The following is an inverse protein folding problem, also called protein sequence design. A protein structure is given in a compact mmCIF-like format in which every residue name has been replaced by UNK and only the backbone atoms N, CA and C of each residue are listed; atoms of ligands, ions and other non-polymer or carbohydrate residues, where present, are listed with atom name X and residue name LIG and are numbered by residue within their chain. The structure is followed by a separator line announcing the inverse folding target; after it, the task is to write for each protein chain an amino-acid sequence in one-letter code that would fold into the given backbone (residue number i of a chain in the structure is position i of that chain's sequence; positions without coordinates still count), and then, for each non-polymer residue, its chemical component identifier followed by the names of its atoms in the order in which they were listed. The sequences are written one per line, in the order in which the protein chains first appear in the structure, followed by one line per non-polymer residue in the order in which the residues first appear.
data_IF_994442206884
#
_entry.id   IF_994442206884
#
_cell.length_a   1.000
_cell.length_b   1.000
_cell.length_c   1.000
_cell.angle_alpha   90.00
_cell.angle_beta   90.00
_cell.angle_gamma   90.00
#
_symmetry.space_group_name_H-M   'P 1'
#
loop_
_entity.id
_entity.type
_entity.pdbx_description
1 polymer ?
#
# COMPACT_ATOMS: atom_id res chain seq x y z
N UNK A 1 -24.06 -27.06 10.84
CA UNK A 1 -22.94 -26.97 11.66
C UNK A 1 -21.38 -26.51 10.92
N UNK A 2 -20.84 -27.40 9.81
CA UNK A 2 -19.44 -27.72 9.35
C UNK A 2 -19.47 -25.82 8.87
N UNK A 3 -20.63 -25.20 7.96
CA UNK A 3 -19.72 -24.15 7.74
C UNK A 3 -19.92 -23.06 8.75
N UNK A 4 -20.79 -23.35 9.56
CA UNK A 4 -21.06 -21.90 10.48
C UNK A 4 -19.35 -22.15 11.49
N UNK A 5 -18.80 -23.05 11.71
CA UNK A 5 -17.43 -23.44 11.99
C UNK A 5 -16.54 -22.87 11.19
N UNK A 6 -16.89 -23.15 10.00
CA UNK A 6 -15.91 -22.71 8.91
C UNK A 6 -15.72 -21.36 9.15
N UNK A 7 -16.58 -20.40 8.46
CA UNK A 7 -17.03 -18.79 8.81
C UNK A 7 -16.74 -17.91 9.94
N UNK A 8 -16.76 -19.00 11.22
CA UNK A 8 -16.31 -18.52 12.58
C UNK A 8 -14.99 -18.59 12.74
N UNK A 9 -14.22 -19.87 12.41
CA UNK A 9 -12.65 -19.89 12.40
C UNK A 9 -12.21 -18.92 10.84
N UNK A 10 -12.77 -18.17 10.13
CA UNK A 10 -12.46 -17.21 9.14
C UNK A 10 -12.34 -16.11 9.97
N UNK A 11 -13.04 -15.92 10.51
CA UNK A 11 -13.33 -14.34 11.85
C UNK A 11 -12.05 -14.57 12.88
N UNK A 12 -11.31 -15.89 13.07
CA UNK A 12 -10.46 -15.60 14.34
C UNK A 12 -11.23 -15.87 15.46
N UNK A 13 -12.81 -16.12 15.36
CA UNK A 13 -13.92 -16.32 16.92
C UNK A 13 -14.06 -17.80 17.02
N UNK A 14 -14.08 -17.91 18.70
CA UNK A 14 -14.27 -19.48 18.67
C UNK A 14 -15.92 -20.12 18.24
N UNK A 15 -15.22 -21.56 18.21
CA UNK A 15 -16.37 -22.09 16.98
C UNK A 15 -17.68 -22.28 17.86
N UNK A 16 -17.71 -22.39 19.50
CA UNK A 16 -18.54 -22.58 20.45
C UNK A 16 -17.78 -22.51 21.72
N UNK A 17 -18.79 -21.25 22.23
CA UNK A 17 -18.37 -20.85 23.70
C UNK A 17 -19.55 -21.68 24.77
N UNK A 18 -18.87 -21.67 25.64
CA UNK A 18 -19.31 -22.95 26.86
C UNK A 18 -20.56 -22.11 27.20
N UNK A 19 -21.75 -23.28 27.17
CA UNK A 19 -23.25 -22.99 27.29
C UNK A 19 -23.77 -22.43 26.14
N UNK A 20 -22.94 -22.51 24.95
CA UNK A 20 -24.13 -21.77 23.90
C UNK A 20 -24.72 -22.56 23.24
N UNK A 21 -25.64 -22.65 22.75
CA UNK A 21 -26.74 -23.29 21.89
C UNK A 21 -26.10 -22.83 20.25
N UNK A 22 -26.86 -23.91 19.21
CA UNK A 22 -26.67 -23.98 18.13
C UNK A 22 -27.09 -22.54 17.44
N UNK A 23 -28.43 -22.15 18.16
CA UNK A 23 -28.83 -21.28 17.61
C UNK A 23 -28.37 -19.57 17.99
N UNK A 24 -27.66 -19.69 19.26
CA UNK A 24 -27.01 -18.71 19.51
C UNK A 24 -25.69 -18.55 18.86
N UNK A 25 -24.76 -19.86 18.64
CA UNK A 25 -23.78 -19.48 17.83
C UNK A 25 -24.10 -18.76 16.57
N UNK A 26 -25.22 -19.15 15.68
CA UNK A 26 -25.64 -18.85 14.57
C UNK A 26 -26.34 -17.03 14.89
N UNK A 27 -26.58 -16.91 15.94
CA UNK A 27 -27.03 -15.21 15.89
C UNK A 27 -25.84 -14.37 16.63
N UNK A 28 -24.73 -14.97 17.24
CA UNK A 28 -23.17 -14.41 17.22
C UNK A 28 -22.29 -14.51 15.60
N UNK A 29 -22.60 -15.81 14.97
CA UNK A 29 -21.93 -15.23 13.56
C UNK A 29 -22.75 -13.86 13.06
N UNK A 30 -23.75 -14.29 12.64
CA UNK A 30 -24.74 -12.89 11.66
C UNK A 30 -24.18 -11.38 12.74
N UNK A 31 -24.37 -11.79 14.30
CA UNK A 31 -23.93 -10.22 14.20
C UNK A 31 -22.67 -9.91 13.73
N UNK A 32 -21.13 -10.70 13.83
CA UNK A 32 -20.16 -10.75 13.98
C UNK A 32 -20.11 -10.57 12.23
N UNK A 33 -20.75 -10.75 11.26
CA UNK A 33 -20.80 -10.49 9.94
C UNK A 33 -21.46 -9.14 9.33
N UNK A 34 -22.48 -8.73 10.29
CA UNK A 34 -22.94 -7.07 10.08
C UNK A 34 -21.67 -5.85 10.71
N UNK A 35 -21.37 -6.42 11.92
CA UNK A 35 -20.20 -5.70 12.15
C UNK A 35 -18.68 -5.45 11.17
N UNK A 36 -18.39 -7.11 11.26
CA UNK A 36 -17.17 -7.07 10.25
C UNK A 36 -17.70 -7.95 9.27
N UNK A 37 -18.13 -6.93 7.89
CA UNK A 37 -18.23 -7.83 6.68
C UNK A 37 -17.53 -8.37 5.68
N UNK A 38 -15.92 -7.40 5.98
CA UNK A 38 -15.12 -8.13 5.73
C UNK A 38 -14.30 -8.99 6.52
N UNK A 39 -13.97 -10.77 5.63
CA UNK A 39 -13.83 -11.44 6.19
C UNK A 39 -12.20 -11.45 6.59
N UNK A 40 -11.49 -11.63 8.19
CA UNK A 40 -10.44 -11.51 8.61
C UNK A 40 -9.45 -13.03 7.51
N UNK A 41 -9.38 -12.87 6.19
CA UNK A 41 -8.62 -13.69 5.44
C UNK A 41 -7.40 -13.35 6.46
N UNK A 42 -6.78 -14.52 6.65
CA UNK A 42 -5.17 -14.16 7.82
C UNK A 42 -4.58 -13.52 6.44
N UNK A 43 -3.02 -13.84 6.57
CA UNK A 43 -1.80 -13.11 5.90
C UNK A 43 -1.55 -14.65 4.80
N UNK A 44 -3.01 -14.52 4.36
CA UNK A 44 -2.71 -15.06 2.71
C UNK A 44 -2.13 -13.55 1.93
N UNK A 45 -0.33 -13.99 1.43
CA UNK A 45 -0.02 -13.58 0.86
C UNK A 45 -0.47 -13.04 -0.48
N UNK A 46 -1.20 -12.09 -0.65
CA UNK A 46 -1.90 -11.60 -1.78
C UNK A 46 -0.69 -11.57 -3.00
N UNK A 47 0.06 -11.42 -2.74
CA UNK A 47 1.38 -11.85 -3.58
C UNK A 47 1.65 -13.20 -3.94
N UNK A 48 1.93 -13.66 -3.10
CA UNK A 48 1.73 -15.48 -3.15
C UNK A 48 0.55 -16.09 -4.10
N UNK A 49 -0.34 -15.38 -4.05
CA UNK A 49 -1.56 -16.04 -4.29
C UNK A 49 -1.75 -15.53 -5.92
N UNK A 50 -1.15 -13.95 -5.94
CA UNK A 50 -1.04 -13.24 -7.35
C UNK A 50 -0.24 -14.10 -8.10
N UNK A 51 0.90 -14.35 -7.56
CA UNK A 51 2.65 -15.21 -8.09
C UNK A 51 1.74 -16.48 -8.62
N UNK A 52 1.45 -17.51 -7.86
CA UNK A 52 0.62 -18.79 -8.41
C UNK A 52 -0.36 -18.56 -9.50
N UNK A 53 -1.21 -17.31 -9.39
CA UNK A 53 -1.97 -17.28 -10.89
C UNK A 53 -1.37 -17.02 -11.77
N UNK A 54 -0.22 -15.84 -11.56
CA UNK A 54 0.70 -15.39 -13.00
C UNK A 54 1.06 -16.95 -13.86
N UNK A 55 1.78 -17.68 -12.35
CA UNK A 55 2.37 -19.13 -13.17
C UNK A 55 1.81 -20.23 -13.52
N UNK A 56 0.52 -19.82 -12.97
CA UNK A 56 -0.79 -21.09 -13.87
C UNK A 56 -0.92 -19.89 -15.26
N UNK A 57 -1.36 -19.27 -15.49
CA UNK A 57 -1.46 -18.53 -16.86
C UNK A 57 -0.49 -18.79 -17.54
N UNK A 58 0.92 -18.53 -17.55
CA UNK A 58 1.90 -19.01 -17.86
C UNK A 58 1.82 -20.31 -18.44
N UNK A 59 2.21 -21.55 -17.73
CA UNK A 59 1.79 -22.74 -17.79
C UNK A 59 0.79 -22.96 -19.24
N UNK A 60 0.01 -22.25 -18.39
CA UNK A 60 -1.21 -22.30 -19.68
C UNK A 60 -0.92 -21.77 -21.02
N UNK A 61 -0.21 -20.61 -20.99
CA UNK A 61 0.11 -19.96 -22.30
C UNK A 61 1.04 -20.73 -23.45
N UNK A 62 1.90 -21.67 -22.73
CA UNK A 62 3.30 -22.47 -22.86
C UNK A 62 2.60 -23.34 -23.79
N UNK A 63 1.68 -24.25 -23.14
CA UNK A 63 1.11 -25.26 -23.55
C UNK A 63 0.04 -25.04 -24.79
N UNK A 64 -0.75 -23.53 -24.95
CA UNK A 64 -1.35 -23.30 -25.71
C UNK A 64 -0.92 -22.42 -27.11
N UNK A 65 0.92 -22.44 -27.09
CA UNK A 65 1.49 -22.25 -28.02
C UNK A 65 1.86 -20.69 -28.20
N UNK A 66 0.68 -19.85 -27.34
CA UNK A 66 0.84 -18.26 -27.94
C UNK A 66 2.05 -17.09 -26.24
N UNK A 67 2.59 -18.16 -26.06
CA UNK A 67 3.83 -17.82 -25.44
C UNK A 67 5.01 -16.44 -25.99
N UNK A 68 5.00 -16.30 -27.34
CA UNK A 68 5.68 -15.04 -28.04
C UNK A 68 4.79 -14.05 -28.24
N UNK A 69 3.44 -13.55 -27.75
CA UNK A 69 3.11 -12.30 -28.23
C UNK A 69 3.56 -11.33 -27.23
N UNK A 70 4.82 -10.72 -27.92
CA UNK A 70 5.48 -9.26 -27.29
C UNK A 70 4.82 -8.54 -26.43
N UNK A 71 3.40 -8.54 -26.73
CA UNK A 71 2.27 -7.32 -25.94
C UNK A 71 1.54 -8.11 -24.52
N UNK A 72 1.82 -9.16 -24.76
CA UNK A 72 1.35 -10.43 -23.56
C UNK A 72 1.30 -9.81 -22.03
N UNK A 73 3.10 -9.57 -22.04
CA UNK A 73 2.84 -9.22 -20.67
C UNK A 73 3.62 -7.46 -19.96
N UNK A 74 3.14 -6.70 -21.12
CA UNK A 74 2.71 -5.27 -20.76
C UNK A 74 2.09 -4.49 -20.00
N UNK A 75 2.28 -3.73 -19.50
CA UNK A 75 1.49 -3.68 -18.31
C UNK A 75 0.65 -2.37 -18.97
N UNK A 76 -0.59 -2.28 -18.67
CA UNK A 76 -1.27 -1.07 -19.20
C UNK A 76 -0.42 0.61 -18.38
N UNK A 77 -0.38 1.22 -19.50
CA UNK A 77 -0.34 2.55 -19.01
C UNK A 77 -1.43 3.44 -18.70
N UNK A 78 -1.42 3.67 -17.47
CA UNK A 78 -2.50 5.02 -17.18
C UNK A 78 -2.77 6.25 -18.11
N UNK A 79 -4.03 5.67 -18.11
CA UNK A 79 -4.46 7.32 -19.21
C UNK A 79 -4.16 8.65 -19.07
N UNK A 80 -3.52 9.32 -19.64
CA UNK A 80 -3.14 10.70 -19.69
C UNK A 80 -1.90 11.14 -19.48
N UNK A 81 -0.96 10.29 -19.54
CA UNK A 81 0.17 10.06 -19.01
C UNK A 81 1.32 11.08 -20.31
N UNK A 82 1.97 12.11 -20.19
CA UNK A 82 2.60 12.93 -20.92
C UNK A 82 3.69 13.06 -20.24
N UNK A 83 4.91 12.63 -21.21
CA UNK A 83 6.17 12.06 -21.08
C UNK A 83 7.01 12.78 -20.08
N UNK A 84 6.80 14.58 -20.43
CA UNK A 84 7.37 15.62 -20.11
C UNK A 84 6.72 16.22 -18.78
N UNK A 85 6.16 16.22 -18.40
CA UNK A 85 5.19 16.45 -17.31
C UNK A 85 6.12 16.38 -16.62
N UNK A 86 7.06 16.17 -15.77
CA UNK A 86 7.75 15.94 -14.48
C UNK A 86 8.14 17.75 -14.07
N UNK A 87 8.58 18.18 -14.85
CA UNK A 87 8.90 20.31 -14.90
C UNK A 87 7.44 20.87 -14.54
N UNK A 88 6.41 20.32 -14.84
CA UNK A 88 5.33 20.86 -14.09
C UNK A 88 5.04 20.71 -12.57
N UNK A 89 4.68 19.64 -12.86
CA UNK A 89 4.42 18.70 -11.60
C UNK A 89 5.05 19.30 -10.58
N UNK A 90 7.28 19.47 -10.46
CA UNK A 90 7.93 20.26 -9.96
C UNK A 90 7.93 21.65 -9.10
N UNK A 91 7.56 22.24 -10.12
CA UNK A 91 7.05 23.78 -9.78
C UNK A 91 5.18 23.87 -9.57
N UNK A 92 4.20 23.21 -9.72
CA UNK A 92 3.20 22.97 -8.76
C UNK A 92 3.39 22.27 -6.98
N UNK A 93 4.70 21.22 -7.30
CA UNK A 93 4.74 20.96 -6.20
C UNK A 93 5.34 21.71 -4.78
N UNK A 94 5.98 23.13 -4.81
CA UNK A 94 6.13 23.82 -4.48
C UNK A 94 5.12 24.71 -4.09
N UNK A 95 3.97 24.67 -4.24
CA UNK A 95 2.74 24.83 -3.73
C UNK A 95 1.90 23.92 -2.64
N UNK A 96 2.34 22.69 -2.51
CA UNK A 96 1.83 21.65 -1.91
C UNK A 96 1.87 22.41 0.17
N UNK A 97 0.92 21.95 0.47
CA UNK A 97 0.85 22.00 1.89
C UNK A 97 0.74 23.66 1.92
N UNK A 98 0.94 25.06 1.24
CA UNK A 98 0.55 26.07 1.09
C UNK A 98 -0.38 26.52 1.04
N UNK A 99 -1.38 27.19 1.69
CA UNK A 99 -2.64 27.81 2.27
C UNK A 99 -3.84 26.84 2.77
N UNK A 100 -2.91 25.45 2.98
CA UNK A 100 -4.50 24.56 3.00
C UNK A 100 -5.11 24.10 2.03
N UNK A 101 -5.15 24.40 0.45
CA UNK A 101 -5.85 24.04 -0.17
C UNK A 101 -6.10 22.47 -0.60
N UNK A 102 -7.22 22.09 -0.11
CA UNK A 102 -8.05 20.38 -0.42
C UNK A 102 -7.31 20.09 -1.95
N UNK A 103 -8.26 21.01 -2.73
CA UNK A 103 -8.60 20.56 -3.91
C UNK A 103 -7.00 20.40 -4.86
N UNK A 104 -6.19 21.61 -4.45
CA UNK A 104 -5.03 21.75 -5.20
C UNK A 104 -3.94 20.25 -4.61
N UNK A 105 -3.35 20.23 -4.02
CA UNK A 105 -2.85 19.41 -3.10
C UNK A 105 -3.26 17.65 -3.59
N UNK A 106 -4.50 17.79 -3.39
CA UNK A 106 -5.28 16.26 -3.90
C UNK A 106 -4.93 16.12 -5.58
N UNK A 107 -4.46 16.92 -6.48
CA UNK A 107 -4.49 16.87 -7.72
C UNK A 107 -3.05 16.84 -8.26
N UNK A 108 -2.07 17.04 -7.26
CA UNK A 108 -0.53 18.11 -6.98
C UNK A 108 -0.31 16.18 -6.84
N UNK A 109 -0.53 15.44 -6.17
CA UNK A 109 -0.32 14.32 -4.84
C UNK A 109 -0.64 13.18 -6.21
N UNK A 110 -2.10 13.23 -6.77
CA UNK A 110 -2.55 12.39 -7.69
C UNK A 110 -1.72 12.42 -9.05
N UNK A 111 -1.25 13.90 -9.55
CA UNK A 111 -0.49 13.96 -10.56
C UNK A 111 1.26 13.29 -10.14
N UNK A 112 1.29 13.00 -9.15
CA UNK A 112 3.02 12.85 -8.92
C UNK A 112 2.93 11.10 -8.82
N UNK A 113 1.83 10.35 -8.09
CA UNK A 113 1.69 9.35 -7.78
C UNK A 113 1.17 8.36 -9.28
N UNK A 114 0.41 9.27 -9.80
CA UNK A 114 0.08 8.97 -11.63
C UNK A 114 1.44 9.00 -12.95
N UNK A 115 2.67 9.86 -12.52
CA UNK A 115 3.48 10.10 -13.28
C UNK A 115 4.76 8.74 -12.61
N UNK A 116 4.63 8.98 -11.58
CA UNK A 116 5.72 7.29 -11.18
C UNK A 116 5.49 6.23 -11.52
N UNK A 117 3.74 6.06 -11.43
CA UNK A 117 3.26 4.58 -11.44
C UNK A 117 3.69 4.31 -13.05
N UNK A 118 3.17 5.24 -13.97
CA UNK A 118 3.30 5.41 -15.63
C UNK A 118 4.57 5.21 -16.09
N UNK A 119 6.13 5.50 -15.51
CA UNK A 119 7.05 5.63 -15.72
C UNK A 119 7.46 4.26 -15.34
N UNK A 120 7.44 3.90 -14.05
CA UNK A 120 7.60 2.25 -13.61
C UNK A 120 7.12 1.36 -14.32
N UNK A 121 5.50 1.45 -14.92
CA UNK A 121 4.81 0.66 -15.77
C UNK A 121 6.21 0.08 -17.36
N UNK A 122 6.25 1.69 -18.01
CA UNK A 122 7.25 1.90 -19.13
C UNK A 122 8.51 1.06 -18.91
N UNK A 123 8.94 1.78 -17.88
CA UNK A 123 10.85 0.23 -17.49
C UNK A 123 10.52 -1.20 -17.05
N UNK A 124 9.23 -1.39 -17.06
CA UNK A 124 8.77 -2.75 -17.15
C UNK A 124 8.79 -3.34 -18.17
N UNK A 125 8.10 -2.70 -19.03
CA UNK A 125 7.54 -2.89 -20.59
C UNK A 125 8.81 -2.56 -21.52
N UNK A 126 9.89 -1.74 -21.27
CA UNK A 126 10.47 -1.51 -22.12
C UNK A 126 11.64 -2.57 -22.17
N UNK A 127 11.27 -3.78 -21.12
CA UNK A 127 12.66 -4.73 -20.88
C UNK A 127 12.21 -5.86 -21.81
N UNK A 128 13.50 -6.62 -22.19
CA UNK A 128 13.14 -7.35 -23.12
C UNK A 128 12.30 -8.79 -22.78
N UNK A 129 12.09 -9.56 -24.05
CA UNK A 129 10.90 -10.55 -23.33
C UNK A 129 11.20 -11.89 -22.80
N UNK A 130 12.79 -12.36 -22.62
CA UNK A 130 13.75 -12.88 -21.73
C UNK A 130 13.29 -12.20 -20.70
N UNK A 131 13.58 -11.41 -20.31
CA UNK A 131 13.90 -10.79 -18.97
C UNK A 131 12.31 -10.54 -18.25
N UNK A 132 11.55 -10.07 -19.03
CA UNK A 132 10.00 -10.24 -18.75
C UNK A 132 9.65 -11.67 -18.30
N UNK A 133 9.50 -12.76 -18.93
CA UNK A 133 9.34 -14.15 -18.62
C UNK A 133 10.19 -14.64 -17.50
N UNK A 134 11.29 -13.86 -16.92
CA UNK A 134 12.13 -14.53 -15.49
C UNK A 134 10.98 -14.50 -14.51
N UNK A 135 11.55 -15.24 -13.23
CA UNK A 135 10.69 -15.53 -11.95
C UNK A 135 10.69 -14.01 -11.05
N UNK A 136 11.88 -13.56 -11.48
CA UNK A 136 12.14 -11.75 -11.07
C UNK A 136 11.31 -10.51 -12.09
N UNK A 137 11.65 -10.77 -12.98
CA UNK A 137 10.43 -9.66 -14.05
C UNK A 137 9.29 -9.94 -14.12
N UNK A 138 8.83 -11.47 -13.38
CA UNK A 138 7.17 -11.38 -13.29
C UNK A 138 7.08 -10.94 -12.29
N UNK A 139 7.76 -11.09 -10.85
CA UNK A 139 7.49 -10.56 -9.45
C UNK A 139 7.56 -9.11 -9.74
N UNK A 140 8.75 -8.39 -10.30
CA UNK A 140 8.40 -6.73 -10.29
C UNK A 140 7.30 -6.40 -11.03
N UNK A 141 6.60 -7.08 -12.13
CA UNK A 141 5.37 -6.57 -12.57
C UNK A 141 3.96 -7.17 -11.63
N UNK A 142 4.29 -8.00 -11.27
CA UNK A 142 3.33 -8.48 -9.71
C UNK A 142 3.43 -7.49 -8.64
N UNK A 143 4.94 -7.29 -8.64
CA UNK A 143 4.50 -5.74 -7.54
C UNK A 143 4.46 -4.54 -7.91
N UNK A 144 3.91 -4.01 -9.38
CA UNK A 144 3.86 -3.22 -9.81
C UNK A 144 2.10 -2.98 -9.87
N UNK A 145 1.73 -4.23 -10.37
CA UNK A 145 0.13 -4.16 -10.59
C UNK A 145 -0.54 -4.65 -8.86
N UNK A 146 0.25 -4.94 -7.46
CA UNK A 146 -0.56 -4.80 -6.58
C UNK A 146 -0.65 -3.29 -6.02
N UNK A 147 0.66 -2.27 -6.10
CA UNK A 147 0.72 -1.36 -5.79
C UNK A 147 -0.31 -0.56 -6.38
N UNK A 148 -0.25 -0.54 -7.94
CA UNK A 148 -1.47 0.01 -8.17
C UNK A 148 -3.14 0.07 -7.55
N UNK A 149 -3.00 -1.27 -7.45
CA UNK A 149 -4.49 -1.80 -6.80
C UNK A 149 -4.58 -1.22 -5.66
N UNK A 150 -4.07 -1.57 -4.75
CA UNK A 150 -3.67 -0.72 -3.40
C UNK A 150 -3.80 0.89 -3.81
N UNK A 151 -3.51 1.86 -4.48
CA UNK A 151 -3.20 3.23 -4.32
C UNK A 151 -4.47 3.31 -5.06
N UNK A 152 -5.55 2.66 -5.60
CA UNK A 152 -6.68 3.18 -6.54
C UNK A 152 -7.52 3.70 -5.43
N UNK A 153 -7.93 3.58 -4.04
CA UNK A 153 -8.45 3.39 -3.60
C UNK A 153 -8.39 5.01 -2.96
N UNK A 154 -6.98 5.19 -2.27
CA UNK A 154 -6.59 6.43 -2.39
C UNK A 154 -6.79 6.94 -3.46
N UNK A 155 -6.41 7.15 -4.35
CA UNK A 155 -6.45 8.00 -5.44
C UNK A 155 -7.51 8.49 -6.17
N UNK A 156 -8.79 7.49 -5.79
CA UNK A 156 -9.99 7.34 -6.42
C UNK A 156 -10.70 8.35 -5.03
N UNK A 157 -10.59 8.27 -3.58
CA UNK A 157 -10.72 9.25 -2.77
C UNK A 157 -9.98 10.64 -3.02
N UNK A 158 -8.61 10.95 -3.41
CA UNK A 158 -8.33 12.05 -3.81
C UNK A 158 -9.00 12.89 -4.85
N UNK A 159 -9.28 12.34 -6.17
CA UNK A 159 -10.44 12.73 -7.67
C UNK A 159 -12.18 13.04 -7.33
N UNK A 160 -12.34 12.44 -5.77
CA UNK A 160 -13.26 13.17 -5.31
C UNK A 160 -13.28 14.22 -3.69
N UNK A 161 -12.05 14.77 -3.42
CA UNK A 161 -11.92 15.56 -2.80
C UNK A 161 -11.87 15.16 -1.31
N UNK A 162 -12.61 13.52 -0.98
CA UNK A 162 -12.79 12.84 0.45
C UNK A 162 -11.74 12.39 1.05
N UNK A 163 -11.04 12.75 1.00
CA UNK A 163 -9.37 12.22 1.67
C UNK A 163 -9.59 12.72 2.95
N UNK A 164 -8.79 12.14 4.27
CA UNK A 164 -8.89 12.49 5.51
C UNK A 164 -7.47 13.73 5.31
N UNK A 165 -8.29 14.73 6.15
CA UNK A 165 -6.85 15.73 6.15
C UNK A 165 -6.00 15.25 6.77
N UNK A 166 -5.28 15.25 7.47
CA UNK A 166 -4.34 14.19 8.32
C UNK A 166 -3.43 13.18 7.74
N UNK A 167 -4.23 12.62 6.49
CA UNK A 167 -3.36 11.50 5.62
C UNK A 167 -3.02 13.04 4.30
N UNK A 168 -3.48 13.24 4.07
CA UNK A 168 -3.07 14.75 3.17
C UNK A 168 -2.77 15.31 3.59
N UNK A 169 -2.00 16.21 4.60
CA UNK A 169 -0.81 16.85 5.39
C UNK A 169 0.32 16.23 5.13
N UNK A 170 -0.12 14.83 5.60
CA UNK A 170 1.11 13.95 5.90
C UNK A 170 1.70 13.48 4.47
N UNK A 171 1.04 13.52 3.47
CA UNK A 171 1.54 13.04 2.10
C UNK A 171 1.97 13.99 1.26
N UNK A 172 1.43 15.37 1.59
CA UNK A 172 1.69 16.56 1.30
C UNK A 172 3.08 16.93 1.69
N UNK A 173 3.51 17.28 2.88
CA UNK A 173 5.30 17.08 3.73
C UNK A 173 5.66 16.11 3.08
N UNK A 174 5.46 14.78 2.46
CA UNK A 174 6.20 13.94 1.82
C UNK A 174 6.53 14.02 0.37
N UNK A 175 5.72 14.78 -0.36
CA UNK A 175 5.46 14.70 -1.69
C UNK A 175 6.58 15.80 -1.77
N UNK A 176 6.66 16.73 -1.57
CA UNK A 176 7.25 18.15 -1.15
C UNK A 176 8.60 17.30 -0.71
N UNK A 177 9.13 17.03 0.26
CA UNK A 177 11.01 16.56 0.52
C UNK A 177 10.85 15.59 -0.56
N UNK A 178 10.09 14.68 -1.17
CA UNK A 178 10.62 14.23 -2.39
C UNK A 178 11.15 14.95 -3.70
N UNK A 179 9.93 15.90 -3.73
CA UNK A 179 9.89 15.97 -5.12
C UNK A 179 11.16 17.39 -5.48
N UNK A 180 11.11 18.74 -4.35
CA UNK A 180 11.60 19.48 -3.98
C UNK A 180 13.05 19.56 -3.29
N UNK A 181 13.13 18.83 -2.36
CA UNK A 181 13.99 18.43 -1.14
C UNK A 181 14.96 17.53 -2.01
N UNK A 182 14.66 16.62 -2.44
CA UNK A 182 15.27 15.31 -2.99
C UNK A 182 16.30 14.42 -1.46
N UNK A 183 15.12 14.64 -0.83
CA UNK A 183 15.78 14.14 0.80
C UNK A 183 14.46 13.25 1.15
N UNK A 184 15.31 11.56 0.88
CA UNK A 184 14.46 11.19 0.89
C UNK A 184 14.23 10.43 2.55
N UNK A 185 15.54 10.81 3.29
CA UNK A 185 15.25 10.21 4.67
C UNK A 185 14.48 11.12 5.10
N UNK A 186 14.55 12.45 5.39
CA UNK A 186 13.36 13.19 5.81
C UNK A 186 11.73 12.51 5.58
N UNK A 187 12.05 12.32 3.86
CA UNK A 187 10.74 12.01 3.46
C UNK A 187 10.15 10.41 4.13
N UNK A 188 11.22 9.62 4.53
CA UNK A 188 10.73 8.24 5.36
C UNK A 188 11.03 8.06 6.67
N UNK A 189 11.32 9.88 6.99
CA UNK A 189 10.75 9.76 8.54
C UNK A 189 9.67 10.40 8.50
N UNK A 190 9.08 10.99 7.90
CA UNK A 190 7.84 11.84 7.66
C UNK A 190 6.34 10.69 7.37
N UNK A 191 7.47 9.72 6.38
CA UNK A 191 6.37 8.90 6.45
C UNK A 191 6.51 7.73 7.28
N UNK A 192 7.20 7.61 8.11
CA UNK A 192 6.99 6.54 9.42
C UNK A 192 6.00 7.79 10.28
N UNK A 193 6.20 8.55 10.62
CA UNK A 193 5.33 9.49 11.33
C UNK A 193 3.96 9.12 11.27
N UNK A 194 3.66 9.28 10.17
CA UNK A 194 2.58 9.15 8.78
C UNK A 194 1.78 7.18 9.67
N UNK A 195 2.62 6.71 9.24
CA UNK A 195 2.75 5.25 9.17
C UNK A 195 2.10 4.30 10.50
N UNK A 196 2.84 4.87 11.50
CA UNK A 196 3.13 4.64 13.03
C UNK A 196 2.97 5.92 14.01
N UNK A 197 2.76 6.53 13.65
CA UNK A 197 2.57 7.86 14.88
C UNK A 197 4.14 8.04 15.58
N UNK A 198 3.75 8.98 16.72
CA UNK A 198 5.14 9.38 17.80
C UNK A 198 5.18 8.34 18.58
N UNK A 199 3.70 7.27 18.68
CA UNK A 199 4.29 5.85 19.91
C UNK A 199 5.51 5.64 20.20
N UNK A 200 5.60 5.77 21.67
CA UNK A 200 6.85 4.48 21.85
C UNK A 200 6.28 3.27 21.32
N UNK A 201 5.10 2.63 21.40
CA UNK A 201 4.37 1.51 20.76
C UNK A 201 3.94 0.89 19.87
N UNK A 202 4.05 0.84 18.63
CA UNK A 202 3.28 0.86 17.33
C UNK A 202 2.46 -0.28 17.77
N UNK A 203 2.77 -1.37 17.92
CA UNK A 203 1.77 -2.46 18.08
C UNK A 203 1.33 -2.79 19.25
N UNK A 204 -0.01 -2.51 19.61
CA UNK A 204 -0.28 -2.50 21.64
C UNK A 204 0.34 -3.57 22.25
N UNK A 205 0.91 -3.31 23.22
CA UNK A 205 1.43 -3.86 24.20
C UNK A 205 0.34 -4.64 24.94
N UNK A 206 -0.05 -6.41 24.62
CA UNK A 206 -0.89 -6.79 25.55
C UNK A 206 -0.70 -7.08 26.89
N UNK A 207 -1.40 -6.44 28.25
CA UNK A 207 -1.00 -6.52 29.72
C UNK A 207 0.57 -7.78 29.92
N UNK A 208 1.11 -6.93 29.74
CA UNK A 208 2.91 -7.92 30.18
C UNK A 208 2.63 -8.47 31.59
N UNK A 209 1.87 -8.58 32.53
CA UNK A 209 2.08 -8.75 33.59
C UNK A 209 0.63 -9.23 34.33
N UNK A 210 1.03 -10.04 35.31
CA UNK A 210 -0.16 -10.81 36.09
C UNK A 210 -0.89 -9.60 36.88
N UNK A 211 -0.70 -8.67 37.24
CA UNK A 211 -0.82 -7.03 38.05
C UNK A 211 -1.02 -6.52 36.79
N UNK A 212 -2.03 -5.34 36.42
CA UNK A 212 -3.00 -4.18 35.65
C UNK A 212 -2.70 -2.97 36.43
N UNK A 213 -1.20 -2.30 36.24
CA UNK A 213 -0.75 -0.59 37.15
C UNK A 213 -1.24 -0.05 36.17
N UNK A 214 -1.86 1.25 37.00
CA UNK A 214 -3.19 2.21 36.83
C UNK A 214 -2.75 3.25 35.61
N UNK A 215 -0.91 2.94 35.38
CA UNK A 215 -0.11 4.03 34.70
C UNK A 215 -0.04 3.25 33.03
N UNK A 216 -0.30 1.75 32.50
CA UNK A 216 -0.46 0.83 31.85
C UNK A 216 -1.32 1.46 30.77
N UNK A 217 -2.64 1.91 31.11
CA UNK A 217 -3.43 2.50 30.40
C UNK A 217 -3.18 3.55 29.25
N UNK A 218 -2.57 4.16 29.86
CA UNK A 218 -1.79 5.71 29.16
C UNK A 218 -1.26 5.49 28.36
N UNK A 219 -0.13 4.29 28.09
CA UNK A 219 0.33 3.49 26.69
C UNK A 219 -0.46 3.13 25.70
N UNK A 220 -2.51 3.32 25.93
CA UNK A 220 -2.58 3.07 24.48
C UNK A 220 -3.75 3.82 23.60
N UNK A 221 -3.01 5.23 24.16
CA UNK A 221 -4.05 6.62 23.34
C UNK A 221 -2.53 6.94 23.02
N UNK A 222 -2.30 6.87 21.62
CA UNK A 222 -2.04 7.86 20.71
C UNK A 222 -3.05 8.12 19.40
N UNK A 223 -3.53 8.99 19.21
CA UNK A 223 -4.21 9.44 18.34
C UNK A 223 -4.13 9.40 17.08
N UNK A 224 -3.20 8.59 16.36
CA UNK A 224 -2.55 8.02 15.50
C UNK A 224 -2.94 6.63 14.83
N UNK A 225 -4.06 5.77 16.37
CA UNK A 225 -4.14 4.48 16.18
C UNK A 225 -5.18 4.31 14.89
N UNK A 226 -5.96 4.69 14.10
CA UNK A 226 -6.59 4.85 13.57
C UNK A 226 -6.15 4.42 12.09
N UNK A 227 -5.12 5.01 11.28
CA UNK A 227 -3.93 4.59 10.53
C UNK A 227 -3.83 3.13 10.26
N UNK A 228 -3.73 2.75 11.40
CA UNK A 228 -3.22 1.09 11.35
C UNK A 228 -4.54 0.09 11.39
N UNK A 229 -5.81 0.81 11.77
CA UNK A 229 -6.40 0.52 12.05
C UNK A 229 -8.16 -0.42 10.73
N UNK A 230 -7.67 0.71 9.83
CA UNK A 230 -8.04 0.25 8.32
C UNK A 230 -7.43 -0.44 7.72
N UNK A 231 -7.57 -1.37 7.30
CA UNK A 231 -6.99 -2.37 6.09
C UNK A 231 -6.74 -1.70 4.74
N UNK A 232 -8.04 -0.74 4.25
CA UNK A 232 -6.99 0.07 3.11
C UNK A 232 -6.46 0.79 3.28
N UNK A 233 -6.82 1.98 4.34
CA UNK A 233 -5.83 2.47 4.95
C UNK A 233 -4.41 1.99 5.04
N UNK A 234 -3.41 1.11 5.21
CA UNK A 234 -2.65 0.02 5.87
C UNK A 234 -2.12 0.01 4.06
N UNK A 235 -2.86 -0.80 3.29
CA UNK A 235 -2.58 -1.32 2.20
C UNK A 235 -1.97 -0.18 1.21
N UNK A 236 -2.91 1.19 0.74
CA UNK A 236 -2.51 2.27 -0.10
C UNK A 236 -1.16 3.21 0.66
N UNK A 237 -0.73 3.19 2.22
CA UNK A 237 0.54 3.70 2.90
C UNK A 237 1.57 2.67 2.31
N UNK A 238 1.43 1.30 2.98
CA UNK A 238 2.82 0.70 2.04
C UNK A 238 2.72 1.14 0.52
N UNK A 239 2.00 1.09 -0.20
CA UNK A 239 2.24 1.11 -1.48
C UNK A 239 2.48 2.70 -2.06
N UNK A 240 2.29 3.11 -0.88
CA UNK A 240 3.03 4.71 -1.04
C UNK A 240 3.99 4.55 -1.44
N UNK A 241 4.73 3.52 0.05
CA UNK A 241 6.34 3.30 0.67
C UNK A 241 6.95 3.35 -0.82
N UNK A 242 6.55 2.28 -1.19
CA UNK A 242 7.01 1.39 -2.54
C UNK A 242 7.09 2.18 -4.16
N UNK A 243 6.03 3.78 -4.25
CA UNK A 243 6.44 4.41 -4.91
C UNK A 243 7.40 5.87 -4.44
N UNK A 244 7.91 5.75 -3.27
CA UNK A 244 9.17 6.74 -2.85
C UNK A 244 10.64 6.01 -2.66
N UNK A 245 10.32 4.43 -2.76
CA UNK A 245 11.96 3.96 -3.15
C UNK A 245 11.65 4.04 -4.57
N UNK A 246 10.88 3.95 -5.66
CA UNK A 246 11.01 3.95 -7.11
C UNK A 246 11.34 5.40 -7.64
N UNK A 247 11.07 6.54 -6.54
CA UNK A 247 11.38 7.71 -6.98
C UNK A 247 12.78 7.81 -6.96
N UNK A 248 13.27 7.44 -5.53
CA UNK A 248 14.69 7.53 -5.21
C UNK A 248 15.59 6.66 -6.16
N UNK A 249 14.72 5.47 -6.84
CA UNK A 249 15.83 5.07 -8.30
C UNK A 249 15.99 5.99 -9.36
N UNK A 250 14.77 6.75 -9.65
CA UNK A 250 14.68 7.30 -10.74
C UNK A 250 15.26 9.29 -10.15
N UNK A 251 15.98 9.53 -9.57
CA UNK A 251 15.97 10.96 -9.51
C UNK A 251 16.62 10.83 -7.84
N UNK A 252 17.98 9.89 -7.92
CA UNK A 252 19.23 9.89 -7.17
C UNK A 252 19.98 11.13 -6.58
N UNK A 253 19.70 11.19 -5.19
CA UNK A 253 20.55 12.22 -4.66
C UNK A 253 21.82 11.98 -3.91
N UNK A 254 22.52 12.79 -2.94
CA UNK A 254 23.24 12.83 -2.24
C UNK A 254 23.16 11.48 -0.87
N UNK A 255 24.29 10.59 -1.22
CA UNK A 255 24.21 9.24 0.05
C UNK A 255 23.73 9.87 0.96
N UNK A 256 24.12 11.07 1.16
CA UNK A 256 23.22 11.08 3.17
C UNK A 256 22.19 11.65 3.85
N UNK A 257 21.44 11.73 1.98
CA UNK A 257 19.93 12.23 1.75
C UNK A 257 19.10 10.90 1.56
N UNK A 258 19.61 9.56 1.44
CA UNK A 258 19.23 8.67 0.58
C UNK A 258 18.89 7.38 2.03
N UNK A 259 17.80 7.21 1.71
CA UNK A 259 17.38 5.80 2.68
C UNK A 259 18.14 4.56 1.83
N UNK A 260 19.04 3.58 2.83
CA UNK A 260 19.68 2.56 2.40
C UNK A 260 20.27 2.84 1.41
N UNK A 261 21.20 3.49 0.93
CA UNK A 261 22.23 3.34 -0.03
C UNK A 261 23.11 2.16 -0.28
N UNK A 262 22.59 1.59 -1.25
CA UNK A 262 23.56 0.54 -1.81
C UNK A 262 24.31 1.12 -3.03
N UNK A 263 25.76 1.18 -2.73
CA UNK A 263 25.96 1.08 -4.18
C UNK A 263 26.24 0.37 -5.07
N UNK A 264 25.29 0.37 -5.57
CA UNK A 264 25.35 -0.30 -7.17
C UNK A 264 26.55 -0.56 -7.81
N UNK A 265 27.14 -1.79 -7.41
CA UNK A 265 28.55 -2.08 -8.15
C UNK A 265 28.41 -2.55 -9.89
N UNK A 266 28.56 -1.35 -10.63
CA UNK A 266 28.77 -1.22 -11.97
C UNK A 266 29.54 -2.57 -12.88
#
# INVERSE_FOLDING_TARGET
MSDIHFRLRQRGQPILLFGESELEVRKRLHQLELEQPELNEGWENELQTAMKFIGKEMDKAVVEGTADSATRHDIALPKGYEEDNWKIIEQSSTLLGVGDELKRDCDIILSICRYILARWARDLNDRPLDVKKTAQGMHEAAHHKQTTMHLKSLMTSMEKYNVNNDIRHHLAKICRLLVIDRNYLEANNAYMEMAIGNAPWPVGVTRSGIHQRPGSAKAYVSNIAHVLNDETQRKYIQAFKRLMTKLQEYFPTDPSKSVEFVRKTV
#
